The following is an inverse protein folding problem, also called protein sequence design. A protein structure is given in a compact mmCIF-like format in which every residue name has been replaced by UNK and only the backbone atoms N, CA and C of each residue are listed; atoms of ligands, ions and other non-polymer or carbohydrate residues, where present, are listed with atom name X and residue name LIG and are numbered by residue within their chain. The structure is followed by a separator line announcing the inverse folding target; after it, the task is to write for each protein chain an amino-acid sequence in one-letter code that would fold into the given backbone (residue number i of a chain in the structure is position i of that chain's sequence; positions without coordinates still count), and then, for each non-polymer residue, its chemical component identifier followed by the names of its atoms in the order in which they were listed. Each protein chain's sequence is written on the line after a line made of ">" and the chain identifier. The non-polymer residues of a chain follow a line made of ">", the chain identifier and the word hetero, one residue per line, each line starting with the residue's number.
data_IF_338533898225
#
_entry.id   IF_338533898225
#
_cell.length_a   1.000
_cell.length_b   1.000
_cell.length_c   1.000
_cell.angle_alpha   90.00
_cell.angle_beta   90.00
_cell.angle_gamma   90.00
#
_symmetry.space_group_name_H-M   'P 1'
#
loop_
_entity.id
_entity.type
_entity.pdbx_description
1 polymer ?
#
# COMPACT_ATOMS: atom_id res chain seq x y z
N UNK A 1 -25.47 -35.70 -1.52
CA UNK A 1 -24.77 -34.43 -1.25
C UNK A 1 -25.12 -33.89 -0.03
N UNK A 2 -24.01 -33.03 0.29
CA UNK A 2 -23.94 -32.19 1.26
C UNK A 2 -25.24 -30.99 1.72
N UNK A 3 -25.93 -31.16 2.70
CA UNK A 3 -27.21 -29.93 2.79
C UNK A 3 -26.61 -28.60 2.26
N UNK A 4 -25.61 -27.99 2.93
CA UNK A 4 -24.71 -26.82 2.91
C UNK A 4 -23.63 -27.19 1.48
N UNK A 5 -23.93 -27.83 1.18
CA UNK A 5 -22.28 -28.08 -0.22
C UNK A 5 -21.24 -28.71 0.51
N UNK A 6 -20.16 -28.48 -0.38
CA UNK A 6 -18.75 -28.96 -0.44
C UNK A 6 -17.74 -27.81 -0.76
N UNK A 7 -16.44 -27.47 -0.23
CA UNK A 7 -15.47 -26.85 -0.97
C UNK A 7 -14.31 -27.25 -1.23
N UNK A 8 -13.57 -27.17 -2.41
CA UNK A 8 -12.59 -27.65 -2.64
C UNK A 8 -11.63 -26.87 -2.98
N UNK A 9 -10.15 -26.70 -2.58
CA UNK A 9 -9.13 -25.81 -3.12
C UNK A 9 -8.26 -26.69 -4.01
N UNK A 10 -7.45 -25.93 -4.66
CA UNK A 10 -6.58 -26.22 -6.00
C UNK A 10 -5.28 -26.11 -5.29
N UNK A 11 -5.00 -25.62 -3.81
CA UNK A 11 -3.28 -25.68 -3.01
C UNK A 11 -4.03 -26.11 -1.60
N UNK A 12 -3.08 -26.86 -0.80
CA UNK A 12 -3.50 -27.03 0.31
C UNK A 12 -1.86 -26.38 1.14
N UNK A 13 -1.52 -25.73 0.56
CA UNK A 13 0.02 -25.57 0.87
C UNK A 13 0.32 -24.11 0.24
N UNK A 14 0.85 -23.08 0.52
CA UNK A 14 1.13 -22.12 0.02
C UNK A 14 2.59 -21.28 0.85
N UNK A 15 3.98 -20.75 -0.38
CA UNK A 15 4.87 -19.87 0.17
C UNK A 15 4.57 -18.59 0.61
N UNK A 16 4.79 -18.30 1.59
CA UNK A 16 4.26 -17.02 2.21
C UNK A 16 5.02 -15.81 0.99
N UNK A 17 4.07 -14.82 0.64
CA UNK A 17 4.62 -13.93 -0.70
C UNK A 17 4.92 -14.16 -2.19
N UNK A 18 4.69 -15.43 -1.89
CA UNK A 18 4.63 -15.99 -3.36
C UNK A 18 3.61 -15.40 -4.43
N UNK A 19 3.57 -14.76 -5.42
CA UNK A 19 2.20 -14.85 -6.75
C UNK A 19 1.73 -15.78 -6.91
N UNK A 20 0.77 -16.20 -6.57
CA UNK A 20 -0.18 -17.53 -7.59
C UNK A 20 -1.16 -17.17 -7.68
N UNK A 21 -2.19 -18.21 -8.17
CA UNK A 21 -3.54 -17.93 -8.53
C UNK A 21 -3.96 -19.18 -7.52
N UNK A 22 -4.78 -18.87 -6.40
CA UNK A 22 -5.90 -19.78 -5.63
C UNK A 22 -7.15 -19.88 -6.21
N UNK A 23 -7.39 -21.16 -6.88
CA UNK A 23 -8.80 -21.47 -7.16
C UNK A 23 -9.35 -22.23 -6.07
N UNK A 24 -10.42 -21.90 -5.61
CA UNK A 24 -11.52 -22.38 -4.77
C UNK A 24 -13.04 -22.51 -5.27
N UNK A 25 -13.07 -24.07 -5.21
CA UNK A 25 -14.70 -24.47 -5.81
C UNK A 25 -15.27 -24.92 -4.81
N UNK A 26 -16.67 -24.12 -4.96
CA UNK A 26 -17.66 -24.41 -3.87
C UNK A 26 -19.06 -25.06 -4.86
N UNK A 27 -19.23 -26.57 -4.38
CA UNK A 27 -20.10 -27.27 -5.09
C UNK A 27 -21.52 -26.83 -3.91
N UNK A 28 -22.68 -26.31 -4.96
CA UNK A 28 -23.99 -25.96 -4.12
C UNK A 28 -24.54 -27.29 -3.50
N UNK A 29 -25.11 -26.56 -2.18
CA UNK A 29 -25.29 -28.19 -1.61
C UNK A 29 -27.38 -28.26 -1.86
N UNK A 30 -28.08 -28.97 -1.20
CA UNK A 30 -29.52 -29.52 -1.33
C UNK A 30 -29.89 -28.59 -1.00
N UNK A 31 -29.34 -27.51 -0.43
CA UNK A 31 -30.24 -26.48 -0.33
C UNK A 31 -30.67 -25.44 -1.69
N UNK A 32 -29.78 -25.41 -2.64
CA UNK A 32 -29.77 -24.53 -3.72
C UNK A 32 -29.19 -23.20 -3.11
N UNK A 33 -28.86 -22.26 -3.85
CA UNK A 33 -28.56 -20.78 -3.93
C UNK A 33 -30.01 -19.88 -4.24
N UNK A 34 -30.57 -18.96 -4.39
CA UNK A 34 -31.62 -18.30 -4.75
C UNK A 34 -30.93 -17.00 -4.72
N UNK A 35 -32.02 -16.29 -5.61
CA UNK A 35 -31.71 -14.59 -5.64
C UNK A 35 -31.10 -13.99 -4.70
N UNK A 36 -30.72 -13.16 -4.04
CA UNK A 36 -29.98 -12.13 -3.34
C UNK A 36 -29.65 -13.19 -2.11
N UNK A 37 -29.18 -14.63 -2.47
CA UNK A 37 -28.03 -15.42 -1.46
C UNK A 37 -26.78 -14.55 -1.84
N UNK A 38 -25.95 -15.00 -0.67
CA UNK A 38 -24.28 -14.68 -0.90
C UNK A 38 -23.84 -15.22 -0.02
N UNK A 39 -22.51 -15.64 -0.59
CA UNK A 39 -21.48 -16.52 -0.25
C UNK A 39 -20.16 -15.24 0.26
N UNK A 40 -19.53 -15.58 1.35
CA UNK A 40 -18.91 -14.86 2.39
C UNK A 40 -17.50 -15.62 2.07
N UNK A 41 -16.42 -15.68 1.78
CA UNK A 41 -15.10 -15.93 2.11
C UNK A 41 -14.19 -15.31 2.71
N UNK A 42 -14.02 -15.50 4.20
CA UNK A 42 -12.86 -14.41 5.35
C UNK A 42 -11.73 -15.35 5.46
N UNK A 43 -10.74 -14.38 5.48
CA UNK A 43 -9.29 -14.29 5.87
C UNK A 43 -9.32 -13.57 6.89
N UNK A 44 -8.07 -14.43 7.75
CA UNK A 44 -7.41 -13.52 9.07
C UNK A 44 -7.03 -12.29 8.37
N UNK A 45 -7.43 -10.89 9.25
CA UNK A 45 -7.19 -9.41 8.52
C UNK A 45 -5.34 -9.83 8.83
N UNK A 46 -4.57 -9.93 9.96
CA UNK A 46 -3.21 -10.48 9.99
C UNK A 46 -3.02 -11.39 8.98
N UNK A 47 -2.93 -11.00 7.53
CA UNK A 47 -2.48 -11.95 6.81
C UNK A 47 -1.68 -11.26 5.77
N UNK A 48 -0.47 -12.04 5.24
CA UNK A 48 -0.25 -11.77 4.05
C UNK A 48 -1.43 -12.20 2.41
N UNK A 49 -2.43 -12.48 2.72
CA UNK A 49 -3.15 -12.23 1.46
C UNK A 49 -3.14 -10.84 1.29
N UNK A 50 -2.86 -10.94 -0.01
CA UNK A 50 -3.15 -9.35 -0.56
C UNK A 50 -4.57 -8.72 -0.59
N UNK A 51 -4.56 -7.23 -1.08
CA UNK A 51 -5.68 -6.59 -1.11
C UNK A 51 -6.47 -6.76 -2.37
N UNK A 52 -7.13 -7.49 -2.53
CA UNK A 52 -8.36 -8.50 -3.52
C UNK A 52 -9.32 -7.14 -4.13
N UNK A 53 -9.04 -7.07 -5.20
CA UNK A 53 -9.93 -5.87 -6.38
C UNK A 53 -10.83 -7.04 -6.93
N UNK A 54 -11.98 -5.95 -7.94
CA UNK A 54 -12.72 -6.57 -8.19
C UNK A 54 -13.07 -5.87 -9.55
N UNK A 55 -12.18 -4.83 -9.43
CA UNK A 55 -12.75 -3.71 -10.35
C UNK A 55 -12.15 -3.57 -11.78
N UNK A 56 -10.44 -3.82 -11.90
CA UNK A 56 -9.99 -4.04 -13.11
C UNK A 56 -9.05 -5.56 -13.34
N UNK A 57 -9.72 -6.25 -14.01
CA UNK A 57 -9.07 -8.07 -14.36
C UNK A 57 -7.83 -7.65 -14.74
N UNK A 58 -6.87 -7.11 -15.55
CA UNK A 58 -5.64 -6.80 -15.45
C UNK A 58 -4.79 -6.24 -14.66
N UNK A 59 -5.31 -6.15 -13.14
CA UNK A 59 -4.41 -5.59 -12.20
C UNK A 59 -4.32 -6.85 -11.36
N UNK A 60 -3.15 -6.39 -10.30
CA UNK A 60 -2.86 -7.99 -8.84
C UNK A 60 -4.17 -7.71 -8.00
N UNK A 61 -4.16 -8.97 -7.91
CA UNK A 61 -5.08 -9.50 -6.90
C UNK A 61 -6.71 -9.20 -6.88
N UNK A 62 -6.99 -9.45 -8.64
CA UNK A 62 -8.38 -9.61 -9.27
C UNK A 62 -9.14 -10.69 -8.84
N UNK A 63 -10.09 -10.66 -8.41
CA UNK A 63 -10.94 -12.14 -7.87
C UNK A 63 -12.29 -11.93 -8.83
N UNK A 64 -12.05 -13.04 -9.34
CA UNK A 64 -13.27 -13.43 -10.38
C UNK A 64 -14.54 -14.37 -9.46
N UNK A 65 -15.77 -14.85 -9.85
CA UNK A 65 -16.37 -15.63 -9.44
C UNK A 65 -17.30 -16.03 -10.91
N UNK A 66 -17.20 -17.64 -11.37
CA UNK A 66 -17.84 -18.32 -12.22
C UNK A 66 -18.67 -18.90 -11.76
N UNK A 67 -19.81 -19.50 -12.51
CA UNK A 67 -20.34 -21.20 -12.18
C UNK A 67 -20.18 -21.89 -13.40
N UNK A 68 -20.52 -22.96 -13.31
CA UNK A 68 -20.57 -24.15 -13.93
C UNK A 68 -21.68 -25.21 -13.64
N UNK A 69 -22.94 -25.48 -14.48
CA UNK A 69 -23.98 -25.72 -14.26
C UNK A 69 -23.21 -27.44 -13.71
N UNK A 70 -24.36 -28.12 -13.20
CA UNK A 70 -24.26 -29.53 -12.90
C UNK A 70 -24.98 -30.03 -13.67
N UNK A 71 -25.09 -31.56 -14.00
CA UNK A 71 -26.14 -32.48 -14.55
C UNK A 71 -27.42 -32.27 -14.04
N UNK A 72 -28.57 -31.96 -14.90
CA UNK A 72 -29.84 -31.60 -14.05
C UNK A 72 -30.39 -32.97 -14.31
N UNK A 73 -31.33 -32.99 -12.78
CA UNK A 73 -31.75 -34.02 -12.23
C UNK A 73 -33.60 -34.02 -12.97
N UNK A 74 -33.77 -35.15 -13.07
CA UNK A 74 -35.12 -35.80 -13.66
C UNK A 74 -36.16 -34.40 -12.94
N UNK A 75 -36.39 -33.65 -13.95
CA UNK A 75 -37.44 -32.62 -13.93
C UNK A 75 -37.02 -31.21 -13.23
N UNK A 76 -35.79 -30.95 -13.06
CA UNK A 76 -35.08 -30.20 -12.81
C UNK A 76 -34.86 -28.81 -14.40
N UNK A 77 -35.27 -27.84 -14.09
CA UNK A 77 -34.77 -26.61 -14.90
C UNK A 77 -33.24 -26.17 -14.88
N UNK A 78 -32.79 -25.81 -15.83
CA UNK A 78 -31.65 -25.03 -15.49
C UNK A 78 -31.69 -23.65 -14.72
N UNK A 79 -30.18 -23.96 -14.05
CA UNK A 79 -29.58 -22.73 -13.13
C UNK A 79 -30.20 -21.22 -14.19
N UNK A 80 -30.54 -20.71 -13.11
CA UNK A 80 -30.93 -19.12 -14.07
C UNK A 80 -30.24 -17.73 -13.63
N UNK A 81 -29.35 -18.02 -12.77
CA UNK A 81 -28.39 -17.12 -12.73
C UNK A 81 -28.00 -16.08 -13.26
N UNK A 82 -28.23 -15.08 -13.42
CA UNK A 82 -27.36 -13.80 -14.52
C UNK A 82 -26.21 -13.60 -14.26
N UNK A 83 -25.99 -13.37 -13.27
CA UNK A 83 -24.64 -12.66 -12.38
C UNK A 83 -24.54 -13.09 -10.96
N UNK A 84 -22.90 -13.54 -11.18
CA UNK A 84 -22.16 -13.64 -9.81
C UNK A 84 -21.85 -12.48 -9.12
N UNK A 85 -22.04 -10.99 -8.69
CA UNK A 85 -21.54 -10.18 -8.66
C UNK A 85 -20.43 -10.23 -6.83
N UNK A 86 -19.25 -9.74 -7.51
CA UNK A 86 -18.56 -10.19 -6.85
C UNK A 86 -17.85 -8.42 -6.23
N UNK A 87 -17.28 -9.00 -4.88
CA UNK A 87 -16.94 -7.37 -3.68
C UNK A 87 -16.23 -8.12 -2.95
N UNK A 88 -14.77 -7.23 -2.44
CA UNK A 88 -14.03 -7.22 -1.85
C UNK A 88 -14.31 -6.34 -0.59
N UNK A 89 -14.53 -6.61 1.11
CA UNK A 89 -14.56 -5.70 1.89
C UNK A 89 -13.41 -6.39 2.92
N UNK A 90 -12.69 -5.13 3.33
CA UNK A 90 -11.71 -5.49 4.20
C UNK A 90 -12.22 -5.63 5.56
N UNK A 91 -12.98 -4.86 5.70
CA UNK A 91 -14.04 -5.24 7.37
C UNK A 91 -15.22 -5.29 7.22
N UNK A 92 -15.25 -6.68 6.58
CA UNK A 92 -16.66 -7.31 5.87
C UNK A 92 -17.06 -8.57 6.62
N UNK A 93 -16.37 -8.85 8.03
CA UNK A 93 -17.20 -9.60 9.08
C UNK A 93 -16.06 -9.66 10.23
N UNK A 94 -16.64 -10.17 11.45
CA UNK A 94 -15.60 -10.45 12.41
C UNK A 94 -14.36 -10.41 12.50
N UNK A 95 -13.71 -10.16 13.53
CA UNK A 95 -12.28 -10.06 14.15
C UNK A 95 -12.29 -11.94 14.98
N UNK A 96 -11.28 -12.61 14.00
CA UNK A 96 -10.02 -12.08 13.39
C UNK A 96 -10.08 -12.26 11.73
N UNK A 97 -11.26 -12.44 11.20
CA UNK A 97 -11.61 -13.52 9.65
C UNK A 97 -12.29 -11.74 9.11
N UNK A 98 -11.36 -10.71 9.15
CA UNK A 98 -12.45 -9.56 8.76
C UNK A 98 -12.64 -9.10 7.16
N UNK A 99 -10.81 -9.43 7.07
CA UNK A 99 -11.12 -9.31 5.50
C UNK A 99 -12.43 -10.14 4.11
N UNK A 100 -12.97 -10.02 3.39
CA UNK A 100 -13.93 -10.43 2.84
C UNK A 100 -14.13 -10.60 1.83
N UNK A 101 -14.20 -11.94 0.95
CA UNK A 101 -15.05 -12.62 -0.81
C UNK A 101 -16.26 -12.04 -0.23
N UNK A 102 -17.21 -11.73 -0.75
CA UNK A 102 -18.61 -11.86 -1.08
C UNK A 102 -18.95 -11.69 -2.32
N UNK A 103 -19.68 -13.23 -2.85
CA UNK A 103 -20.20 -13.21 -3.97
C UNK A 103 -22.31 -13.18 -3.78
N UNK A 104 -22.28 -12.11 -4.34
CA UNK A 104 -24.19 -12.44 -4.51
C UNK A 104 -24.33 -12.87 -5.81
N UNK A 105 -25.37 -13.88 -5.39
CA UNK A 105 -26.36 -14.38 -6.36
C UNK A 105 -27.23 -13.38 -6.91
N UNK A 106 -27.20 -13.04 -8.44
CA UNK A 106 -27.88 -11.74 -8.57
C UNK A 106 -28.61 -12.51 -9.71
N UNK A 107 -30.19 -12.54 -9.47
CA UNK A 107 -31.06 -12.47 -10.71
C UNK A 107 -31.11 -13.85 -11.25
N UNK A 108 -32.02 -14.82 -10.34
CA UNK A 108 -31.95 -16.08 -10.67
C UNK A 108 -31.77 -17.48 -9.34
N UNK A 109 -31.18 -18.45 -10.07
CA UNK A 109 -30.56 -19.23 -8.71
C UNK A 109 -30.08 -20.06 -9.42
N UNK A 110 -29.05 -21.08 -8.00
CA UNK A 110 -28.28 -22.34 -8.71
C UNK A 110 -28.54 -23.31 -8.45
N UNK A 111 -28.27 -24.47 -8.47
CA UNK A 111 -28.76 -25.85 -8.62
C UNK A 111 -28.01 -26.50 -8.06
N UNK A 112 -28.92 -27.70 -6.48
CA UNK A 112 -27.51 -28.40 -5.74
C UNK A 112 -26.97 -29.07 -6.94
N UNK A 113 -25.29 -29.39 -7.07
CA UNK A 113 -24.41 -30.13 -7.74
C UNK A 113 -23.91 -28.87 -8.87
N UNK A 114 -24.43 -27.59 -8.48
CA UNK A 114 -23.85 -26.45 -9.72
C UNK A 114 -22.52 -26.11 -8.83
N UNK A 115 -21.38 -25.55 -9.81
CA UNK A 115 -20.29 -25.29 -8.96
C UNK A 115 -20.02 -23.74 -9.23
N UNK A 116 -19.95 -23.00 -8.16
CA UNK A 116 -19.20 -21.75 -8.32
C UNK A 116 -17.56 -21.83 -7.72
N UNK A 117 -16.84 -21.08 -9.12
CA UNK A 117 -15.21 -21.20 -9.02
C UNK A 117 -15.05 -19.74 -9.05
N UNK A 118 -14.24 -19.78 -7.40
CA UNK A 118 -13.77 -18.41 -6.76
C UNK A 118 -12.54 -18.41 -7.63
N UNK A 119 -11.83 -17.39 -8.29
CA UNK A 119 -10.39 -17.17 -8.61
C UNK A 119 -9.42 -16.05 -7.71
N UNK A 120 -8.84 -16.50 -6.89
CA UNK A 120 -8.27 -15.37 -6.08
C UNK A 120 -6.66 -15.34 -6.85
N UNK A 121 -6.74 -13.94 -7.44
CA UNK A 121 -5.11 -13.83 -8.21
C UNK A 121 -5.68 -14.06 -10.02
N UNK A 122 -6.83 -14.04 -10.54
CA UNK A 122 -7.16 -14.41 -11.59
C UNK A 122 -6.26 -14.25 -12.74
N UNK A 123 -5.33 -15.18 -13.23
CA UNK A 123 -4.36 -15.05 -14.14
C UNK A 123 -4.82 -15.39 -15.38
N UNK A 124 -6.01 -15.37 -15.83
CA UNK A 124 -6.83 -15.61 -16.75
C UNK A 124 -6.38 -13.85 -17.65
N UNK A 125 -6.65 -12.93 -16.36
CA UNK A 125 -6.38 -11.42 -17.17
C UNK A 125 -5.00 -10.57 -17.14
N UNK A 126 -4.72 -11.43 -16.08
CA UNK A 126 -3.04 -10.40 -15.57
C UNK A 126 -1.90 -11.27 -15.66
N UNK A 127 -1.56 -11.57 -16.70
CA UNK A 127 0.27 -12.33 -17.42
C UNK A 127 1.05 -10.96 -16.35
N UNK A 128 2.38 -11.71 -16.17
CA UNK A 128 3.09 -10.55 -16.34
C UNK A 128 4.03 -10.58 -17.45
N UNK A 129 4.08 -9.03 -18.06
CA UNK A 129 4.92 -9.19 -19.65
C UNK A 129 6.19 -8.57 -19.24
N UNK A 130 7.41 -9.14 -19.64
CA UNK A 130 8.77 -9.16 -19.86
C UNK A 130 8.96 -8.82 -21.04
N UNK A 131 9.39 -7.84 -21.63
CA UNK A 131 9.94 -7.65 -22.98
C UNK A 131 11.36 -8.08 -23.56
N UNK A 132 12.13 -8.87 -23.84
CA UNK A 132 13.36 -10.04 -24.07
C UNK A 132 14.40 -8.69 -24.71
N UNK A 133 14.25 -8.17 -25.30
CA UNK A 133 14.89 -6.67 -25.79
C UNK A 133 14.66 -5.56 -26.04
N UNK A 134 15.40 -4.88 -26.43
CA UNK A 134 15.01 -3.32 -26.97
C UNK A 134 14.46 -3.72 -28.50
N UNK A 135 13.42 -2.50 -29.18
CA UNK A 135 12.94 -2.75 -30.43
C UNK A 135 11.56 -1.84 -30.16
N UNK A 136 11.00 -2.26 -31.42
CA UNK A 136 9.33 -1.68 -31.85
C UNK A 136 8.58 -3.17 -31.66
N UNK A 137 7.74 -2.66 -30.49
CA UNK A 137 6.58 -3.65 -30.45
C UNK A 137 5.58 -2.88 -30.57
N UNK A 138 4.39 -3.77 -31.58
CA UNK A 138 3.17 -3.40 -31.93
C UNK A 138 2.26 -4.34 -30.87
N UNK A 139 1.13 -3.69 -29.75
CA UNK A 139 0.26 -4.33 -28.75
C UNK A 139 -0.82 -4.55 -29.80
N UNK A 140 -0.96 -5.64 -29.93
CA UNK A 140 -2.62 -5.95 -30.23
C UNK A 140 -3.79 -5.95 -29.57
N UNK A 141 -4.81 -5.29 -29.18
CA UNK A 141 -6.09 -5.41 -28.25
C UNK A 141 -6.92 -5.82 -29.35
N UNK A 142 -7.60 -7.06 -29.27
CA UNK A 142 -8.51 -7.53 -29.90
C UNK A 142 -9.66 -7.89 -28.76
N UNK A 143 -11.39 -6.93 -29.03
CA UNK A 143 -12.16 -7.18 -28.15
C UNK A 143 -13.02 -7.86 -29.60
N UNK A 144 -13.66 -9.09 -28.93
CA UNK A 144 -14.92 -9.76 -29.32
C UNK A 144 -16.15 -9.94 -28.94
N UNK A 145 -17.00 -9.12 -29.68
CA UNK A 145 -18.57 -9.49 -29.10
C UNK A 145 -19.44 -10.54 -29.78
N UNK A 146 -19.26 -11.25 -28.77
CA UNK A 146 -19.70 -12.86 -28.61
C UNK A 146 -21.62 -12.68 -29.03
N UNK A 147 -22.06 -12.13 -29.04
CA UNK A 147 -23.39 -11.42 -29.00
C UNK A 147 -23.47 -11.15 -30.86
N UNK A 148 -22.74 -10.21 -31.21
CA UNK A 148 -23.23 -9.48 -32.51
C UNK A 148 -21.98 -10.17 -33.26
N UNK A 149 -20.98 -11.54 -33.19
CA UNK A 149 -20.11 -11.43 -33.68
C UNK A 149 -19.13 -10.42 -34.20
N UNK A 150 -18.84 -9.30 -33.29
CA UNK A 150 -18.09 -8.23 -33.88
C UNK A 150 -16.63 -8.48 -33.33
N UNK A 151 -15.82 -7.55 -34.16
CA UNK A 151 -14.56 -7.40 -33.55
C UNK A 151 -13.73 -6.46 -33.78
N UNK A 152 -13.53 -5.62 -32.44
CA UNK A 152 -12.45 -4.25 -32.99
C UNK A 152 -10.96 -4.87 -31.94
N UNK A 153 -10.23 -4.46 -33.41
CA UNK A 153 -8.74 -4.35 -33.06
C UNK A 153 -8.21 -2.90 -32.71
N UNK A 154 -7.52 -2.80 -31.54
CA UNK A 154 -6.19 -1.12 -31.73
C UNK A 154 -5.24 -1.85 -31.64
N UNK A 155 -4.29 -1.22 -32.23
CA UNK A 155 -2.69 -1.55 -32.40
C UNK A 155 -2.22 -0.11 -31.94
N UNK A 156 -1.47 -0.94 -30.90
CA UNK A 156 -0.56 0.55 -30.40
C UNK A 156 0.70 0.27 -30.49
N UNK A 157 1.73 1.14 -30.64
CA UNK A 157 3.21 1.38 -30.71
C UNK A 157 3.63 1.30 -29.74
N UNK A 158 4.97 0.64 -28.98
CA UNK A 158 5.61 0.70 -28.03
C UNK A 158 6.88 0.12 -28.43
N UNK A 159 7.89 1.57 -27.95
CA UNK A 159 9.34 1.21 -28.10
C UNK A 159 9.94 1.08 -27.10
N UNK A 160 10.65 0.10 -26.55
CA UNK A 160 11.59 -0.25 -25.83
C UNK A 160 13.10 -0.08 -26.09
N UNK A 161 13.65 0.97 -25.48
CA UNK A 161 15.62 1.01 -25.57
C UNK A 161 15.56 1.48 -24.14
N UNK A 162 16.71 1.19 -23.88
CA UNK A 162 17.63 1.60 -22.64
C UNK A 162 18.46 2.86 -22.69
N UNK A 163 18.39 3.88 -24.32
CA UNK A 163 18.86 4.99 -24.50
C UNK A 163 17.39 6.01 -24.71
N UNK A 164 16.07 5.97 -23.81
CA UNK A 164 15.27 5.96 -24.20
C UNK A 164 15.88 7.52 -23.31
N UNK A 165 15.66 8.83 -23.46
CA UNK A 165 16.58 10.09 -22.41
C UNK A 165 15.48 10.39 -21.08
N UNK A 166 14.37 9.51 -20.80
CA UNK A 166 13.40 9.49 -19.90
C UNK A 166 13.89 8.29 -18.93
N UNK A 167 13.95 9.40 -17.55
CA UNK A 167 14.43 8.55 -16.35
C UNK A 167 13.64 7.45 -16.24
N UNK A 168 14.14 6.22 -15.82
CA UNK A 168 13.09 5.15 -15.25
C UNK A 168 12.46 5.75 -14.23
N UNK A 169 10.59 5.91 -13.93
CA UNK A 169 10.12 6.32 -13.39
C UNK A 169 10.44 5.10 -11.70
N UNK A 170 10.19 5.68 -10.73
CA UNK A 170 11.06 5.59 -9.35
C UNK A 170 9.23 5.47 -8.77
N UNK A 171 9.04 4.38 -7.83
CA UNK A 171 8.06 4.51 -7.30
C UNK A 171 8.45 4.52 -5.47
N UNK A 172 7.64 5.35 -4.95
CA UNK A 172 7.76 5.69 -3.84
C UNK A 172 7.32 5.97 -2.52
N UNK A 173 7.35 5.22 -1.26
CA UNK A 173 6.52 5.58 -0.54
C UNK A 173 7.49 6.53 0.97
N UNK A 174 7.19 7.88 1.02
CA UNK A 174 8.16 8.22 2.28
C UNK A 174 7.48 8.52 3.57
N UNK A 175 6.59 7.62 4.05
CA UNK A 175 5.82 7.82 5.73
C UNK A 175 5.16 6.62 5.68
N UNK A 176 5.69 5.66 6.35
CA UNK A 176 5.78 4.58 6.60
C UNK A 176 6.21 3.74 8.35
N UNK A 177 5.37 3.65 9.45
CA UNK A 177 5.11 3.46 10.34
C UNK A 177 5.64 1.74 10.62
N UNK A 178 6.35 1.26 11.75
CA UNK A 178 6.49 0.21 12.25
C UNK A 178 6.04 -0.20 13.48
N UNK A 179 6.32 -1.52 13.96
CA UNK A 179 5.31 -2.22 15.50
C UNK A 179 6.66 -1.42 16.58
N UNK A 180 7.89 -1.07 16.15
CA UNK A 180 8.60 -0.36 17.02
C UNK A 180 8.13 0.77 17.68
N UNK A 181 6.77 1.39 17.36
CA UNK A 181 6.15 2.55 17.49
C UNK A 181 4.77 2.25 17.42
N UNK A 182 3.69 2.80 16.35
CA UNK A 182 1.99 2.80 16.36
C UNK A 182 1.95 1.93 14.96
N UNK A 183 2.78 1.33 14.41
CA UNK A 183 2.48 0.68 13.51
C UNK A 183 2.22 -0.97 13.62
N UNK A 184 1.63 -1.63 12.94
CA UNK A 184 1.15 -3.15 13.43
C UNK A 184 2.09 -4.15 12.89
N UNK A 185 2.77 -3.82 11.89
CA UNK A 185 3.70 -4.91 11.53
C UNK A 185 5.36 -4.47 11.71
N UNK A 186 6.29 -5.13 11.30
CA UNK A 186 7.99 -4.89 11.78
C UNK A 186 8.28 -4.67 10.42
N UNK A 187 9.21 -3.31 11.09
CA UNK A 187 10.15 -2.98 9.93
C UNK A 187 10.37 -3.80 8.73
N UNK A 188 10.98 -5.22 9.03
CA UNK A 188 12.00 -6.11 8.44
C UNK A 188 10.45 -6.48 7.12
N UNK A 189 9.49 -6.93 7.98
CA UNK A 189 8.03 -7.00 7.23
C UNK A 189 7.53 -5.98 6.34
N UNK A 190 7.53 -4.91 7.10
CA UNK A 190 7.23 -3.63 5.86
C UNK A 190 8.07 -3.44 4.77
N UNK A 191 8.99 -3.30 4.78
CA UNK A 191 10.00 -3.10 3.94
C UNK A 191 10.33 -3.95 2.79
N UNK A 192 10.12 -4.97 3.06
CA UNK A 192 10.46 -6.47 2.07
C UNK A 192 8.32 -6.58 1.51
N UNK A 193 7.45 -6.21 2.21
CA UNK A 193 6.60 -5.79 1.37
C UNK A 193 6.66 -5.10 0.70
N UNK A 194 6.88 -3.56 1.05
CA UNK A 194 7.38 -2.68 -0.16
C UNK A 194 7.76 -3.37 -1.16
N UNK A 195 9.28 -3.61 -0.95
CA UNK A 195 10.08 -4.11 -2.10
C UNK A 195 9.35 -4.70 -3.08
N UNK A 196 8.80 -6.33 -2.53
CA UNK A 196 8.60 -7.24 -3.04
C UNK A 196 7.01 -7.59 -3.69
N UNK A 197 6.11 -7.13 -3.20
CA UNK A 197 4.92 -6.86 -3.32
C UNK A 197 4.20 -5.19 -3.98
N UNK A 198 4.54 -4.09 -3.21
CA UNK A 198 4.25 -3.16 -3.78
C UNK A 198 4.93 -2.49 -5.20
N UNK A 199 6.09 -3.07 -4.81
CA UNK A 199 7.12 -2.91 -6.02
C UNK A 199 7.89 -1.48 -5.83
N UNK A 200 8.10 -0.53 -4.82
CA UNK A 200 8.17 0.49 -4.34
C UNK A 200 10.02 0.54 -4.75
N UNK A 201 10.62 1.36 -5.49
CA UNK A 201 12.03 1.39 -5.16
C UNK A 201 12.57 2.26 -4.46
N UNK A 202 11.59 2.99 -3.86
CA UNK A 202 11.98 4.28 -2.56
C UNK A 202 11.34 3.69 -1.27
N UNK A 203 11.86 3.59 -0.08
CA UNK A 203 11.11 3.19 0.69
C UNK A 203 11.76 4.28 2.15
N UNK A 204 10.35 5.07 2.78
CA UNK A 204 10.79 6.13 4.07
C UNK A 204 10.30 5.09 5.43
N UNK A 205 11.19 4.84 6.45
CA UNK A 205 10.65 4.59 7.52
C UNK A 205 11.14 5.80 8.06
N UNK A 206 9.17 6.32 8.87
CA UNK A 206 9.27 7.30 9.55
C UNK A 206 8.66 6.73 10.87
N UNK A 207 9.60 6.55 11.80
CA UNK A 207 8.92 6.48 13.11
C UNK A 207 8.86 7.54 14.21
N UNK A 208 7.55 7.50 14.85
CA UNK A 208 7.40 8.40 15.65
C UNK A 208 8.41 8.96 16.54
N UNK A 209 8.71 10.13 16.69
CA UNK A 209 9.71 10.61 17.29
C UNK A 209 9.63 10.49 18.82
N UNK A 210 8.62 10.67 19.24
CA UNK A 210 8.23 11.14 20.48
C UNK A 210 7.80 9.51 21.18
N UNK A 211 7.96 8.50 20.39
CA UNK A 211 7.77 6.76 21.07
C UNK A 211 8.82 5.80 20.66
N UNK A 212 9.22 6.31 20.02
CA UNK A 212 10.49 5.09 19.50
C UNK A 212 11.49 5.41 20.61
N UNK A 213 12.25 4.25 20.81
CA UNK A 213 13.07 4.04 21.90
C UNK A 213 14.51 4.22 20.92
N UNK A 214 15.78 4.85 21.61
CA UNK A 214 17.07 4.57 21.21
C UNK A 214 17.46 3.52 20.75
N UNK A 215 16.50 1.77 21.46
CA UNK A 215 17.27 0.83 20.93
C UNK A 215 16.55 0.50 19.91
N UNK A 216 15.92 0.70 19.77
CA UNK A 216 14.85 0.57 18.78
C UNK A 216 15.20 0.80 17.39
N UNK A 217 15.25 2.58 17.50
CA UNK A 217 15.77 2.84 16.48
C UNK A 217 17.26 2.81 16.48
N UNK A 218 17.75 2.11 17.08
CA UNK A 218 19.42 1.66 16.35
C UNK A 218 19.14 0.13 15.71
N UNK A 219 18.36 -0.52 16.40
CA UNK A 219 18.19 -1.96 15.42
C UNK A 219 17.63 -1.68 14.03
N UNK A 220 16.72 -0.88 14.09
CA UNK A 220 16.41 -0.87 12.80
C UNK A 220 17.15 0.13 11.83
N UNK A 221 18.04 1.36 12.17
CA UNK A 221 19.01 1.60 11.38
C UNK A 221 19.95 0.53 11.02
N UNK A 222 20.39 -0.69 11.63
CA UNK A 222 20.83 -1.23 11.19
C UNK A 222 20.59 -2.54 9.99
N UNK A 223 19.46 -2.55 10.15
CA UNK A 223 18.52 -3.84 9.21
C UNK A 223 18.24 -2.15 7.98
N UNK A 224 17.83 -1.44 7.95
CA UNK A 224 17.89 -0.30 6.82
C UNK A 224 19.24 -0.48 6.20
N UNK A 225 20.54 -0.65 7.08
CA UNK A 225 22.04 -0.12 6.08
C UNK A 225 22.26 -2.14 5.88
N UNK A 226 21.63 -2.86 6.27
CA UNK A 226 21.96 -4.02 5.86
C UNK A 226 21.10 -4.40 4.14
N UNK A 227 19.87 -4.00 4.70
CA UNK A 227 18.93 -4.16 3.23
C UNK A 227 19.42 -3.19 2.25
N UNK A 228 19.70 -1.73 1.82
CA UNK A 228 20.61 -0.94 1.48
C UNK A 228 21.30 -1.53 0.77
N UNK A 229 22.70 -2.20 1.25
CA UNK A 229 23.80 -3.21 1.36
C UNK A 229 23.07 -3.78 0.14
N UNK A 230 22.64 -5.03 0.90
CA UNK A 230 22.02 -6.49 -0.09
C UNK A 230 21.10 -5.98 -1.40
N UNK A 231 19.98 -4.95 -1.28
CA UNK A 231 19.84 -4.73 -2.51
C UNK A 231 20.13 -3.31 -3.09
N UNK A 232 21.46 -3.44 -3.10
CA UNK A 232 22.02 -1.78 -4.05
C UNK A 232 21.72 -1.87 -5.36
N UNK A 233 21.32 -0.84 -5.71
CA UNK A 233 20.78 -0.56 -7.15
C UNK A 233 18.67 -0.54 -7.29
N UNK A 234 18.96 -1.29 -6.75
CA UNK A 234 17.22 -1.86 -6.80
C UNK A 234 16.11 -1.06 -5.85
N UNK A 235 16.39 -1.00 -4.40
CA UNK A 235 16.20 -0.55 -3.45
C UNK A 235 16.78 0.67 -2.63
N UNK A 236 15.88 1.44 -2.22
CA UNK A 236 16.81 2.67 -0.88
C UNK A 236 15.54 2.55 -0.47
N UNK A 237 16.19 2.66 1.09
CA UNK A 237 15.53 2.76 2.41
C UNK A 237 16.22 3.89 2.87
N UNK A 238 15.24 4.80 3.20
CA UNK A 238 15.94 6.34 3.98
C UNK A 238 15.04 6.15 5.30
N UNK A 239 15.96 6.17 6.46
CA UNK A 239 15.70 6.51 7.77
C UNK A 239 15.46 7.40 7.62
N UNK A 240 14.55 7.96 8.78
CA UNK A 240 13.48 8.95 9.06
C UNK A 240 12.42 8.88 10.34
N UNK A 241 12.47 10.04 10.93
CA UNK A 241 10.77 10.32 12.10
C UNK A 241 9.87 11.34 11.74
N UNK A 242 8.92 10.67 12.69
CA UNK A 242 7.54 11.47 11.95
C UNK A 242 7.80 12.39 13.37
N UNK A 243 7.79 13.73 13.01
CA UNK A 243 8.27 15.10 14.16
C UNK A 243 6.49 14.97 14.50
N UNK A 244 6.11 15.05 15.94
CA UNK A 244 4.93 14.83 16.22
C UNK A 244 4.36 16.34 16.70
N UNK A 245 4.58 17.55 16.32
CA UNK A 245 4.11 18.71 16.85
C UNK A 245 2.64 19.27 16.99
N UNK A 246 2.37 19.70 17.59
CA UNK A 246 0.95 20.15 17.94
C UNK A 246 0.78 21.17 16.64
N UNK A 247 -0.46 21.56 15.91
CA UNK A 247 -1.00 22.50 14.73
C UNK A 247 -0.23 23.93 15.09
N UNK A 248 -0.70 23.91 16.46
CA UNK A 248 0.00 25.83 17.08
C UNK A 248 1.51 25.63 17.37
N UNK A 249 2.43 24.50 17.26
CA UNK A 249 3.61 25.06 17.31
C UNK A 249 4.66 24.44 15.86
N UNK A 250 3.51 24.27 14.78
CA UNK A 250 3.81 24.05 13.79
C UNK A 250 3.76 22.61 13.02
N UNK A 251 2.79 21.51 13.87
CA UNK A 251 2.21 20.41 13.07
C UNK A 251 3.07 19.25 12.66
N UNK A 252 2.14 17.89 12.25
CA UNK A 252 3.26 17.00 12.10
C UNK A 252 3.97 16.90 10.93
N UNK A 253 5.55 16.45 10.79
CA UNK A 253 6.47 16.55 10.12
C UNK A 253 6.94 14.96 9.74
N UNK A 254 7.41 14.83 8.74
CA UNK A 254 8.27 13.63 8.65
C UNK A 254 10.06 14.63 8.29
N UNK A 255 11.07 13.87 8.87
CA UNK A 255 12.15 14.21 8.84
C UNK A 255 13.04 13.12 8.00
N UNK A 256 13.27 12.78 6.87
CA UNK A 256 13.82 12.07 6.28
C UNK A 256 15.51 12.41 5.97
N UNK A 257 16.19 11.70 6.08
CA UNK A 257 17.69 11.54 6.36
C UNK A 257 18.58 11.02 5.09
N UNK A 258 18.58 11.66 4.06
CA UNK A 258 19.07 11.25 3.04
C UNK A 258 20.65 10.86 2.48
N UNK A 259 21.40 11.15 3.52
CA UNK A 259 22.73 10.79 3.54
C UNK A 259 22.49 9.30 3.84
N UNK A 260 23.75 8.19 3.37
CA UNK A 260 23.61 6.98 3.73
C UNK A 260 24.40 6.45 5.07
N UNK A 261 23.31 5.74 5.74
CA UNK A 261 23.56 5.64 7.30
C UNK A 261 24.51 5.16 7.40
N UNK A 262 25.24 4.36 6.24
CA UNK A 262 25.95 3.27 6.79
C UNK A 262 27.71 4.63 6.82
N UNK A 263 27.93 5.88 6.05
CA UNK A 263 28.83 6.75 5.82
C UNK A 263 28.48 8.12 7.00
N UNK A 264 27.08 8.04 7.24
CA UNK A 264 26.68 9.27 8.10
C UNK A 264 25.32 8.62 8.77
N UNK A 265 25.46 8.45 10.00
CA UNK A 265 24.64 8.40 11.29
C UNK A 265 23.70 9.86 11.16
N UNK A 266 22.37 9.42 10.99
CA UNK A 266 21.38 9.86 11.31
C UNK A 266 21.54 10.81 12.42
N UNK A 267 21.23 12.12 12.67
CA UNK A 267 21.11 12.97 13.78
C UNK A 267 19.77 12.70 14.54
N UNK A 268 19.82 11.69 15.05
CA UNK A 268 18.30 11.39 15.90
C UNK A 268 18.94 10.48 16.90
N UNK A 269 18.38 10.19 18.33
CA UNK A 269 17.77 11.60 18.83
C UNK A 269 18.11 12.41 19.61
N UNK A 270 19.68 12.29 19.59
CA UNK A 270 20.09 14.06 19.72
C UNK A 270 21.16 14.21 18.64
N UNK A 271 21.36 15.46 18.49
CA UNK A 271 22.25 16.26 17.20
C UNK A 271 23.80 15.96 17.71
N UNK A 272 24.64 16.69 16.79
CA UNK A 272 26.13 16.23 16.73
C UNK A 272 26.22 17.60 18.16
N UNK A 273 25.99 17.99 18.77
CA UNK A 273 26.03 18.80 20.13
C UNK A 273 25.49 17.97 21.14
N UNK A 274 24.50 17.01 20.65
CA UNK A 274 24.15 16.50 22.42
C UNK A 274 22.72 16.48 22.61
N UNK A 275 22.09 17.64 22.14
CA UNK A 275 20.92 18.48 22.24
C UNK A 275 19.52 17.44 21.69
N UNK A 276 18.66 17.44 22.92
CA UNK A 276 17.39 16.29 22.00
C UNK A 276 16.79 17.21 21.01
N UNK A 277 16.64 16.16 19.66
CA UNK A 277 16.36 16.46 18.23
C UNK A 277 14.85 16.39 18.26
N UNK A 278 14.19 15.08 19.64
CA UNK A 278 12.44 14.78 19.90
C UNK A 278 11.64 15.81 19.82
N UNK A 279 10.20 15.74 19.63
CA UNK A 279 9.37 16.92 19.95
C UNK A 279 9.05 16.37 21.52
N UNK A 280 8.83 15.16 21.80
CA UNK A 280 8.97 14.98 23.71
C UNK A 280 9.39 13.16 23.39
N UNK A 281 9.69 12.83 25.01
CA UNK A 281 10.09 11.14 24.95
C UNK A 281 8.44 10.74 25.57
N UNK A 282 8.20 10.13 25.10
CA UNK A 282 7.01 9.02 25.90
C UNK A 282 6.89 7.36 25.00
N UNK A 283 7.11 6.63 26.26
CA UNK A 283 6.81 5.31 25.79
C UNK A 283 6.20 4.56 27.34
N UNK A 284 5.86 2.77 26.91
CA UNK A 284 5.23 2.40 27.94
C UNK A 284 6.31 1.73 29.05
N UNK A 285 7.26 2.26 28.47
CA UNK A 285 8.43 1.85 29.36
C UNK A 285 8.48 3.00 30.74
N UNK A 286 8.71 4.05 30.73
CA UNK A 286 9.00 5.00 31.28
C UNK A 286 7.93 5.38 32.54
N UNK A 287 6.53 4.31 32.93
CA UNK A 287 5.92 4.21 33.55
C UNK A 287 5.13 5.74 34.04
N UNK A 288 3.83 5.76 34.80
CA UNK A 288 2.96 6.53 34.74
C UNK A 288 3.33 7.92 35.95
N UNK A 289 4.86 8.21 36.09
CA UNK A 289 5.03 9.08 36.80
C UNK A 289 6.20 9.72 36.14
N UNK A 290 6.48 9.37 35.42
CA UNK A 290 7.21 10.17 34.29
C UNK A 290 6.82 11.89 33.52
N UNK A 291 7.56 12.49 34.11
CA UNK A 291 7.62 13.51 33.45
C UNK A 291 8.15 14.00 32.30
N UNK A 292 7.13 14.46 31.36
CA UNK A 292 7.32 14.88 30.02
C UNK A 292 8.08 16.18 30.01
N UNK A 293 8.80 15.94 28.94
CA UNK A 293 9.50 17.86 29.16
C UNK A 293 9.77 17.60 27.65
N UNK A 294 9.06 18.92 26.41
CA UNK A 294 9.85 19.02 25.25
C UNK A 294 10.91 18.43 24.88
N UNK A 295 11.39 18.36 23.75
CA UNK A 295 12.54 18.91 23.08
C UNK A 295 12.95 20.14 22.05
N UNK A 296 13.02 19.27 20.61
CA UNK A 296 12.87 20.81 19.73
C UNK A 296 11.37 21.13 19.57
N UNK A 297 11.39 22.02 19.99
CA UNK A 297 9.96 22.49 19.90
C UNK A 297 9.91 23.99 20.03
N UNK A 298 9.34 25.09 19.18
CA UNK A 298 8.28 24.78 18.54
C UNK A 298 9.35 24.54 17.17
N UNK A 299 8.85 24.03 15.95
CA UNK A 299 9.24 23.45 14.46
C UNK A 299 10.48 24.37 14.46
N UNK A 300 10.24 25.48 14.44
CA UNK A 300 11.83 26.53 14.09
C UNK A 300 12.59 25.53 15.23
N UNK A 301 12.98 25.05 16.11
CA UNK A 301 14.29 24.32 16.61
C UNK A 301 14.35 23.01 15.77
N UNK A 302 13.34 22.33 14.93
CA UNK A 302 13.64 21.37 13.98
C UNK A 302 14.53 21.85 12.84
N UNK A 303 13.76 22.99 12.05
CA UNK A 303 14.75 23.64 11.47
C UNK A 303 15.86 24.19 11.82
N UNK A 304 16.20 24.54 12.53
CA UNK A 304 17.64 24.99 13.45
C UNK A 304 18.53 23.92 13.35
N UNK A 305 18.23 22.59 13.81
CA UNK A 305 18.56 21.36 13.80
C UNK A 305 19.62 21.08 12.40
N UNK A 306 18.21 21.04 11.38
CA UNK A 306 18.85 19.94 10.23
C UNK A 306 18.69 21.06 8.88
N UNK A 307 18.75 22.42 9.26
CA UNK A 307 19.12 23.55 7.82
C UNK A 307 20.59 23.74 7.75
N UNK A 308 21.49 23.31 8.50
CA UNK A 308 23.03 23.29 8.52
C UNK A 308 23.71 22.29 7.46
N UNK A 309 22.65 21.09 7.10
CA UNK A 309 22.84 20.07 6.60
C UNK A 309 21.75 19.59 5.51
N UNK A 310 21.50 21.32 5.18
CA UNK A 310 19.81 21.10 4.08
C UNK A 310 19.98 19.67 2.89
N UNK A 311 20.64 19.53 2.12
CA UNK A 311 21.07 19.02 1.18
C UNK A 311 20.77 17.24 1.85
N UNK A 312 21.33 17.15 2.70
CA UNK A 312 21.36 15.26 3.51
C UNK A 312 19.71 15.08 4.76
N UNK A 313 18.78 16.38 4.10
CA UNK A 313 17.91 16.69 5.18
C UNK A 313 16.39 16.48 4.10
N UNK A 314 15.39 16.02 4.24
CA UNK A 314 13.72 16.48 3.97
C UNK A 314 12.69 16.54 4.85
N UNK A 315 12.53 17.77 4.61
CA UNK A 315 11.45 17.83 5.85
C UNK A 315 10.02 17.81 5.01
N UNK A 316 9.01 16.75 5.42
CA UNK A 316 7.62 16.85 4.48
C UNK A 316 6.48 16.99 5.47
N UNK A 317 5.88 18.07 5.47
CA UNK A 317 4.73 18.84 6.06
C UNK A 317 3.83 17.31 5.67
N UNK A 318 3.13 17.29 6.40
CA UNK A 318 1.96 16.46 6.48
C UNK A 318 0.10 16.54 7.20
N UNK A 319 -0.86 15.92 6.62
CA UNK A 319 -1.77 16.01 7.27
C UNK A 319 -1.90 14.21 8.18
N UNK A 320 -1.75 13.79 9.56
CA UNK A 320 -1.71 12.94 10.01
C UNK A 320 -2.95 12.29 10.86
N UNK A 321 -3.04 12.45 12.04
CA UNK A 321 -3.89 12.78 13.26
C UNK A 321 -3.94 14.06 13.40
N UNK A 322 -3.33 14.99 12.94
CA UNK A 322 -3.24 16.23 13.69
C UNK A 322 -2.35 16.84 11.99
N UNK A 323 -3.11 18.35 11.32
CA UNK A 323 -2.72 18.83 10.63
C UNK A 323 -1.47 19.66 10.62
N UNK A 324 -0.28 19.62 9.29
CA UNK A 324 0.69 20.28 9.50
C UNK A 324 0.38 22.21 9.48
N UNK A 325 0.94 22.79 10.04
CA UNK A 325 0.75 24.37 9.85
C UNK A 325 1.89 24.50 8.27
N UNK A 326 1.25 25.34 7.39
CA UNK A 326 2.06 26.14 6.07
C UNK A 326 2.26 27.43 6.52
N UNK A 327 2.18 27.82 7.50
CA UNK A 327 2.57 29.25 7.92
C UNK A 327 4.28 29.32 8.57
N UNK A 328 4.48 27.68 9.05
CA UNK A 328 5.97 27.52 8.89
C UNK A 328 6.10 27.08 7.44
N UNK A 329 7.74 27.39 7.04
CA UNK A 329 8.14 27.21 5.90
C UNK A 329 9.47 27.06 5.89
N UNK A 330 10.09 26.39 5.42
CA UNK A 330 11.79 26.12 5.38
C UNK A 330 11.84 25.85 3.90
N UNK A 331 12.47 26.83 3.10
CA UNK A 331 12.65 26.31 1.52
C UNK A 331 13.34 25.20 0.94
N UNK A 332 14.65 25.37 1.73
CA UNK A 332 15.53 24.28 1.55
C UNK A 332 15.69 22.74 2.12
N UNK A 333 14.79 22.73 3.31
CA UNK A 333 14.28 21.62 3.67
C UNK A 333 12.99 21.23 3.55
N UNK A 334 12.02 21.71 2.96
CA UNK A 334 10.38 21.62 3.02
C UNK A 334 10.53 21.72 1.40
N UNK A 335 10.29 20.20 0.19
CA UNK A 335 10.51 20.47 -0.48
C UNK A 335 9.25 20.03 -1.33
N UNK A 336 8.97 19.35 -0.52
CA UNK A 336 7.81 18.46 -0.71
C UNK A 336 6.40 18.80 0.05
N UNK A 337 5.34 18.16 -0.03
CA UNK A 337 3.95 18.58 1.07
C UNK A 337 3.51 16.97 0.36
N UNK A 338 2.96 16.42 1.70
CA UNK A 338 2.27 15.21 1.72
C UNK A 338 0.49 15.80 1.36
N UNK A 339 -0.11 15.55 0.72
CA UNK A 339 -1.17 15.52 -0.16
C UNK A 339 -2.37 14.44 -0.04
N UNK A 340 -1.53 13.44 0.03
CA UNK A 340 -2.91 12.28 0.68
C UNK A 340 -2.40 11.16 1.18
N UNK A 341 -2.71 10.76 2.26
CA UNK A 341 -2.08 9.37 3.03
C UNK A 341 -3.90 8.56 2.90
N UNK A 342 -3.16 7.38 4.19
CA UNK A 342 -4.13 6.61 4.48
C UNK A 342 -5.33 7.49 5.14
N UNK A 343 -5.24 8.59 5.79
CA UNK A 343 -6.04 9.44 6.60
C UNK A 343 -7.40 10.11 5.79
N UNK A 344 -6.76 10.43 4.14
CA UNK A 344 -7.58 11.48 2.95
C UNK A 344 -6.67 11.68 1.85
N UNK A 345 -7.29 12.46 0.84
CA UNK A 345 -6.81 13.46 0.12
C UNK A 345 -6.75 14.47 0.45
N UNK A 346 -5.75 15.68 0.56
CA UNK A 346 -5.63 17.15 1.13
C UNK A 346 -5.90 17.83 -0.17
N UNK A 347 -6.89 18.02 -0.65
CA UNK A 347 -7.07 19.09 -2.02
C UNK A 347 -7.15 20.48 -1.57
N UNK A 348 -7.48 21.04 0.14
CA UNK A 348 -7.26 22.31 0.81
C UNK A 348 -5.97 23.01 0.89
N UNK A 349 -5.06 21.80 1.41
CA UNK A 349 -3.30 21.79 1.41
C UNK A 349 -2.75 22.03 0.35
N UNK A 350 -2.92 21.62 -0.62
CA UNK A 350 -2.75 21.61 -1.83
C UNK A 350 -2.91 23.28 -2.68
N UNK A 351 -4.25 23.99 -2.23
CA UNK A 351 -4.60 25.23 -2.30
C UNK A 351 -3.66 25.96 -1.73
N UNK A 352 -3.82 26.14 -0.23
CA UNK A 352 -3.04 26.41 1.15
C UNK A 352 -1.56 26.59 0.92
N UNK A 353 -0.83 25.59 0.12
CA UNK A 353 0.05 25.44 -0.34
C UNK A 353 0.75 26.24 -1.38
N UNK A 354 0.09 26.33 -2.37
CA UNK A 354 0.12 27.36 -3.85
C UNK A 354 0.37 28.86 -3.19
N UNK A 355 -0.74 29.07 -2.54
CA UNK A 355 -1.16 30.79 -1.90
C UNK A 355 -0.31 31.50 -0.67
N UNK A 356 0.26 30.14 0.41
CA UNK A 356 1.13 30.80 0.99
C UNK A 356 2.60 30.71 1.00
N UNK A 357 3.14 29.55 0.00
CA UNK A 357 4.51 29.58 -0.73
C UNK A 357 5.18 30.21 -1.53
N UNK A 358 4.37 31.21 -2.15
CA UNK A 358 4.78 32.17 -3.27
C UNK A 358 5.13 31.01 -4.00
N UNK A 359 4.61 30.02 -5.29
CA UNK A 359 4.89 29.10 -5.72
C UNK A 359 5.67 29.89 -7.24
N UNK A 360 6.32 31.06 -7.06
CA UNK A 360 7.16 31.44 -8.36
C UNK A 360 7.78 30.54 -9.42
N UNK A 361 7.14 30.74 -10.75
CA UNK A 361 7.16 29.44 -11.42
C UNK A 361 8.96 29.09 -12.02
N UNK A 362 9.98 29.60 -10.82
CA UNK A 362 11.28 28.87 -11.59
C UNK A 362 11.95 28.06 -9.60
N UNK A 363 11.01 27.41 -9.35
CA UNK A 363 11.36 27.08 -7.76
C UNK A 363 9.95 25.97 -7.48
N UNK A 364 10.12 24.60 -8.02
CA UNK A 364 9.28 23.77 -8.01
C UNK A 364 9.26 22.83 -6.41
N UNK A 365 8.13 23.08 -6.15
CA UNK A 365 7.30 21.92 -4.91
C UNK A 365 6.82 20.78 -5.60
N UNK A 366 7.01 20.19 -5.20
CA UNK A 366 6.61 18.93 -6.18
C UNK A 366 5.71 18.38 -5.24
N UNK A 367 4.39 18.28 -5.74
CA UNK A 367 3.31 17.83 -5.22
C UNK A 367 3.22 16.07 -5.32
N UNK A 368 3.02 15.34 -4.38
CA UNK A 368 3.24 13.83 -4.31
C UNK A 368 1.79 13.41 -3.74
N UNK A 369 1.12 12.20 -4.35
CA UNK A 369 0.27 11.67 -3.77
C UNK A 369 0.65 10.42 -3.69
N UNK A 370 0.82 9.71 -2.13
CA UNK A 370 1.38 8.83 -1.57
C UNK A 370 0.10 8.04 -1.49
N UNK A 371 0.52 6.75 -1.86
CA UNK A 371 -0.70 5.74 -1.44
C UNK A 371 0.00 4.28 -0.83
N UNK A 372 -0.36 4.88 0.93
CA UNK A 372 0.01 3.92 1.63
C UNK A 372 -0.87 2.39 1.98
#
# INVERSE_FOLDING_TARGET
>A
MSFLGTLTCNVNTLTAGEWTEVTVEYTVGGSGLADGAWIKGTFKFYSDWALFQTSDPTRDNYVSAEYTPAELLPGQDPATVQELSVRFDQKGHERPFQKAVIIDIVDGYLNPGDKIVVRLGDRRFGARLSLPAEGHYRIHARLHDSLNNQEWTAVELLTISAGIPVPRILFADLHVHSDDTVGTNSSAFNFSYAQLIAGLDIIGYTANDFHITAARWATTLNLIAALNAAHRGRLVIFPGTEWCGNSAAGGDHNVVFLDDPQTRAPEFPLDRRGDIVRSFEWNEDMGAAAQLAPGAWPLDDVYATYARDAPGHLLIPHVGGRRCSLAWHHPRLERLVEIGSAWGQFEWLVRDAGDELDVDANKPVTLLPFFE
#
